data_IF_330343525612
#
_entry.id   IF_330343525612
#
_cell.length_a   1.000
_cell.length_b   1.000
_cell.length_c   1.000
_cell.angle_alpha   90.00
_cell.angle_beta   90.00
_cell.angle_gamma   90.00
#
_symmetry.space_group_name_H-M   'P 1'
#
loop_
_entity.id
_entity.type
_entity.pdbx_description
1 polymer ?
#
# COMPACT_ATOMS: atom_id res chain seq x y z
N UNK A 1 0.73 -0.05 25.34
CA UNK A 1 -0.11 -0.36 24.09
C UNK A 1 -1.36 -0.05 24.73
N UNK A 2 -2.31 0.61 23.27
CA UNK A 2 -3.36 1.01 23.99
C UNK A 2 -4.03 -0.26 22.47
N UNK A 3 -4.76 -1.18 22.91
CA UNK A 3 -5.40 -2.14 22.14
C UNK A 3 -6.93 -2.44 22.59
N UNK A 4 -8.18 -2.61 21.53
CA UNK A 4 -8.98 -2.41 21.83
C UNK A 4 -9.33 -3.92 20.81
N UNK A 5 -10.07 -4.52 21.55
CA UNK A 5 -10.67 -6.26 20.60
C UNK A 5 -12.37 -6.15 20.32
N UNK A 6 -13.04 -7.12 19.70
CA UNK A 6 -14.02 -7.11 19.42
C UNK A 6 -14.57 -6.67 18.66
N UNK A 7 -13.82 -5.52 18.04
CA UNK A 7 -14.02 -4.40 16.40
C UNK A 7 -15.37 -5.11 15.73
N UNK A 8 -16.41 -4.57 15.56
CA UNK A 8 -17.11 -5.21 14.46
C UNK A 8 -16.73 -4.85 13.13
N UNK A 9 -17.18 -5.61 11.90
CA UNK A 9 -16.51 -5.46 10.67
C UNK A 9 -17.15 -4.35 10.09
N UNK A 10 -16.64 -3.37 10.39
CA UNK A 10 -17.00 -1.81 9.46
C UNK A 10 -15.86 -0.99 9.76
N UNK A 11 -16.11 0.38 9.64
CA UNK A 11 -14.84 1.71 9.39
C UNK A 11 -14.62 1.79 10.85
N UNK A 12 -13.35 1.62 11.18
CA UNK A 12 -13.07 2.21 12.35
C UNK A 12 -11.60 2.97 12.58
N UNK A 13 -11.95 4.10 12.95
CA UNK A 13 -11.11 5.46 13.12
C UNK A 13 -10.16 5.90 14.42
N UNK A 14 -9.02 5.56 14.17
CA UNK A 14 -8.21 5.53 15.69
C UNK A 14 -7.44 6.72 15.45
N UNK A 15 -7.69 7.90 16.15
CA UNK A 15 -7.05 8.86 16.62
C UNK A 15 -5.92 9.16 18.08
N UNK A 16 -4.85 9.68 17.56
CA UNK A 16 -3.85 9.39 18.43
C UNK A 16 -3.27 10.92 18.26
N UNK A 17 -3.95 11.73 19.44
CA UNK A 17 -3.44 13.30 20.21
C UNK A 17 -2.41 13.24 20.78
N UNK A 18 -1.16 13.90 20.44
CA UNK A 18 0.22 13.83 21.49
C UNK A 18 0.45 15.43 21.53
N UNK A 19 0.81 15.39 22.74
CA UNK A 19 1.59 17.21 23.09
C UNK A 19 2.98 16.68 23.16
N UNK A 20 4.12 16.69 22.53
CA UNK A 20 5.20 17.08 22.54
C UNK A 20 5.51 18.23 22.93
N UNK A 21 7.11 18.12 23.83
CA UNK A 21 7.99 19.25 23.86
C UNK A 21 9.49 19.62 23.78
N UNK A 22 10.34 19.87 23.32
CA UNK A 22 11.82 19.86 23.35
C UNK A 22 11.91 18.86 24.65
N UNK A 23 11.40 19.20 25.69
CA UNK A 23 12.08 18.13 26.77
C UNK A 23 11.19 16.72 26.93
N UNK A 24 9.58 16.96 26.07
CA UNK A 24 9.16 15.70 26.41
C UNK A 24 8.73 15.27 25.18
N UNK A 25 10.06 14.67 24.92
CA UNK A 25 9.71 14.14 23.04
C UNK A 25 8.41 12.78 23.27
N UNK A 26 7.70 12.59 22.14
CA UNK A 26 7.12 11.33 21.50
C UNK A 26 7.48 10.91 20.86
N UNK A 27 7.21 9.25 21.01
CA UNK A 27 7.78 8.38 19.74
C UNK A 27 7.09 7.57 19.76
N UNK A 28 6.33 7.93 18.22
CA UNK A 28 5.58 6.72 17.93
C UNK A 28 5.92 5.76 17.35
N UNK A 29 6.28 4.45 17.65
CA UNK A 29 6.75 3.34 16.87
C UNK A 29 5.86 2.37 16.06
N UNK A 30 4.75 3.16 15.90
CA UNK A 30 3.74 2.13 14.83
C UNK A 30 2.39 1.57 15.68
N UNK A 31 1.69 1.21 14.67
CA UNK A 31 0.38 0.26 15.17
C UNK A 31 0.48 -0.87 14.32
N UNK A 32 -0.74 -1.50 14.99
CA UNK A 32 -0.85 -3.15 14.48
C UNK A 32 -2.23 -3.42 14.31
N UNK A 33 -2.72 -4.24 13.55
CA UNK A 33 -3.84 -4.67 13.04
C UNK A 33 -3.83 -6.07 13.69
N UNK A 34 -5.05 -7.02 13.87
CA UNK A 34 -5.17 -8.03 13.44
C UNK A 34 -6.23 -8.11 12.91
N UNK A 35 -6.26 -9.33 11.66
CA UNK A 35 -7.62 -9.86 10.56
C UNK A 35 -7.30 -10.91 10.77
N UNK A 36 -9.38 -10.93 10.63
CA UNK A 36 -9.41 -12.69 9.89
C UNK A 36 -8.87 -13.15 8.57
N UNK A 37 -8.06 -14.23 8.59
CA UNK A 37 -7.98 -14.93 7.30
C UNK A 37 -9.02 -16.07 7.02
N UNK A 38 -8.78 -15.85 5.82
CA UNK A 38 -9.47 -17.43 5.35
C UNK A 38 -8.40 -18.13 4.90
N UNK A 39 -8.41 -19.51 5.86
CA UNK A 39 -7.51 -20.18 5.41
C UNK A 39 -8.32 -21.73 4.96
N UNK A 40 -9.56 -21.51 4.58
CA UNK A 40 -10.17 -22.58 4.11
C UNK A 40 -10.52 -23.82 5.30
N UNK A 41 -9.93 -23.78 6.33
CA UNK A 41 -9.98 -24.76 7.54
C UNK A 41 -8.56 -25.43 7.55
N UNK A 42 -7.13 -24.54 7.05
CA UNK A 42 -6.20 -24.71 7.47
C UNK A 42 -5.76 -24.34 8.81
N UNK A 43 -5.01 -24.58 9.58
CA UNK A 43 -4.59 -24.32 11.43
C UNK A 43 -3.79 -23.16 11.26
N UNK A 44 -3.45 -22.46 9.90
CA UNK A 44 -2.32 -21.65 9.91
C UNK A 44 -2.32 -20.85 8.47
N UNK A 45 -1.73 -19.52 8.45
CA UNK A 45 -1.48 -18.54 7.72
C UNK A 45 0.10 -18.53 7.17
N UNK A 46 0.06 -18.88 5.96
CA UNK A 46 1.49 -18.75 5.09
C UNK A 46 1.57 -17.41 4.35
N UNK A 47 2.56 -16.68 4.72
CA UNK A 47 2.71 -15.51 3.73
C UNK A 47 3.31 -16.08 2.48
N UNK A 48 2.91 -15.32 1.76
CA UNK A 48 3.87 -15.49 0.23
C UNK A 48 3.94 -14.19 0.05
N UNK A 49 5.41 -13.68 -0.44
CA UNK A 49 5.65 -11.94 -0.70
C UNK A 49 6.24 -12.41 -1.78
N UNK A 50 5.75 -11.38 -2.79
CA UNK A 50 5.82 -10.76 -4.32
C UNK A 50 6.33 -9.35 -4.08
N UNK A 51 7.76 -9.09 -5.04
CA UNK A 51 8.58 -8.19 -5.05
C UNK A 51 7.85 -7.09 -6.18
N UNK A 52 8.02 -5.89 -5.93
CA UNK A 52 8.07 -4.68 -7.30
C UNK A 52 8.33 -4.87 -8.46
N UNK A 53 9.42 -6.12 -8.38
CA UNK A 53 9.96 -5.93 -9.72
C UNK A 53 9.04 -7.68 -10.40
N UNK A 54 8.30 -8.21 -9.34
CA UNK A 54 7.68 -9.17 -9.86
C UNK A 54 7.04 -9.42 -11.35
N UNK A 55 7.10 -10.34 -12.38
CA UNK A 55 7.19 -10.35 -14.08
C UNK A 55 5.26 -9.89 -13.67
N UNK A 56 4.65 -10.45 -12.97
CA UNK A 56 3.36 -10.68 -12.80
C UNK A 56 2.79 -9.48 -12.56
N UNK A 57 3.18 -8.13 -12.39
CA UNK A 57 2.97 -6.92 -12.09
C UNK A 57 2.52 -6.49 -13.84
N UNK A 58 0.97 -5.87 -13.53
CA UNK A 58 0.64 -5.12 -15.07
C UNK A 58 1.19 -4.07 -14.65
N UNK A 59 2.21 -3.03 -15.34
CA UNK A 59 1.88 -1.78 -15.08
C UNK A 59 1.90 -0.76 -16.45
N UNK A 60 0.92 0.47 -16.13
CA UNK A 60 0.41 0.79 -17.41
C UNK A 60 0.54 2.61 -16.72
N UNK A 61 1.18 3.20 -17.49
CA UNK A 61 2.12 2.91 -18.97
C UNK A 61 3.53 1.76 -17.96
N UNK A 62 4.21 0.99 -19.11
CA UNK A 62 5.42 0.16 -18.70
C UNK A 62 6.49 0.57 -17.98
N UNK A 63 7.47 -0.28 -17.25
CA UNK A 63 8.43 0.51 -16.41
C UNK A 63 9.30 0.75 -17.67
N UNK A 64 10.22 1.74 -16.99
CA UNK A 64 11.39 2.77 -18.01
C UNK A 64 12.14 1.27 -17.69
N UNK A 65 13.21 1.55 -18.97
CA UNK A 65 13.68 2.57 -19.91
C UNK A 65 12.18 2.15 -21.18
N UNK A 66 11.87 0.88 -21.15
CA UNK A 66 11.09 0.80 -21.85
C UNK A 66 9.85 2.13 -22.67
N UNK A 67 9.22 2.35 -21.36
CA UNK A 67 8.29 3.60 -21.05
C UNK A 67 9.15 4.85 -20.63
N UNK A 68 9.29 5.77 -21.33
CA UNK A 68 9.93 7.51 -20.94
C UNK A 68 9.54 8.12 -19.73
N UNK A 69 7.73 7.94 -19.90
CA UNK A 69 6.92 8.14 -18.63
C UNK A 69 6.89 7.17 -18.20
N UNK A 70 7.30 5.90 -18.11
CA UNK A 70 6.97 4.71 -17.36
C UNK A 70 7.26 5.06 -15.33
N UNK A 71 6.74 3.65 -15.25
CA UNK A 71 7.32 3.26 -13.66
C UNK A 71 8.82 3.48 -13.49
N UNK A 72 8.86 4.18 -12.74
CA UNK A 72 10.79 3.93 -12.34
C UNK A 72 11.57 2.93 -11.17
N UNK A 73 12.62 2.65 -10.68
CA UNK A 73 12.73 1.71 -9.89
C UNK A 73 13.40 2.68 -9.51
N UNK A 74 13.18 2.97 -7.69
CA UNK A 74 14.10 3.34 -6.40
C UNK A 74 14.77 1.90 -5.46
N UNK A 75 16.10 2.55 -5.48
CA UNK A 75 16.69 1.64 -4.64
C UNK A 75 16.95 1.80 -3.45
N UNK A 76 16.75 0.78 -2.16
CA UNK A 76 16.91 1.45 -0.88
C UNK A 76 17.07 -0.22 -0.18
N UNK A 77 18.23 -0.44 0.85
CA UNK A 77 18.11 -1.22 1.78
C UNK A 77 16.89 -1.75 2.69
N UNK A 78 15.93 -0.22 2.59
CA UNK A 78 14.73 -0.45 3.83
C UNK A 78 13.58 -1.33 2.39
N UNK A 79 13.71 -1.82 1.74
CA UNK A 79 12.89 -1.93 1.00
C UNK A 79 12.47 -3.47 0.67
N UNK A 80 11.63 -4.05 0.23
CA UNK A 80 11.95 -5.82 -0.16
C UNK A 80 12.87 -6.02 -1.36
N UNK A 81 13.64 -7.26 -1.07
CA UNK A 81 14.67 -6.77 -2.16
C UNK A 81 15.26 -5.90 -2.78
N UNK A 82 15.19 -4.88 -1.85
CA UNK A 82 16.17 -3.78 -1.94
C UNK A 82 15.60 -2.51 -3.27
N UNK A 83 14.42 -3.18 -3.64
CA UNK A 83 13.51 -2.09 -4.61
C UNK A 83 12.63 -1.55 -4.19
N UNK A 84 11.53 -0.46 -5.01
CA UNK A 84 10.77 0.12 -5.13
C UNK A 84 10.65 0.82 -6.16
N UNK A 85 8.82 0.78 -6.52
CA UNK A 85 8.52 0.96 -7.75
C UNK A 85 7.06 2.38 -7.62
N UNK A 86 7.80 3.31 -8.47
CA UNK A 86 7.42 4.51 -8.09
C UNK A 86 6.90 5.24 -9.50
N UNK A 87 5.92 5.99 -9.58
CA UNK A 87 5.06 7.48 -10.70
C UNK A 87 5.07 8.55 -10.32
N UNK A 88 5.01 9.52 -10.87
CA UNK A 88 4.61 10.63 -10.56
C UNK A 88 3.66 11.67 -11.10
N UNK A 89 3.56 11.25 -12.49
CA UNK A 89 2.20 12.08 -13.31
C UNK A 89 1.03 11.42 -12.65
N UNK A 90 0.58 12.53 -12.25
CA UNK A 90 -1.05 12.22 -11.16
C UNK A 90 -1.85 12.48 -12.12
N UNK A 91 -3.15 12.31 -12.13
CA UNK A 91 -4.37 12.52 -12.58
C UNK A 91 -5.47 11.49 -12.52
N UNK A 92 -6.77 11.73 -12.84
CA UNK A 92 -8.07 11.01 -13.50
C UNK A 92 -7.54 10.23 -14.87
N UNK A 93 -7.49 9.07 -14.68
CA UNK A 93 -7.19 8.17 -15.37
C UNK A 93 -5.89 7.90 -15.90
N UNK A 94 -5.09 8.51 -14.59
CA UNK A 94 -3.55 8.16 -14.53
C UNK A 94 -2.66 6.68 -14.41
N UNK A 95 -1.75 6.96 -14.29
CA UNK A 95 -0.76 5.52 -14.27
C UNK A 95 -1.37 4.73 -12.96
N UNK A 96 -1.49 3.29 -13.49
CA UNK A 96 -1.74 2.22 -13.01
C UNK A 96 -0.44 0.82 -12.74
N UNK A 97 -0.91 -0.05 -11.51
CA UNK A 97 0.09 -0.91 -11.27
C UNK A 97 -0.95 -2.11 -10.77
N UNK A 98 -1.27 -2.81 -11.54
CA UNK A 98 -1.87 -4.39 -11.24
C UNK A 98 -1.60 -5.84 -10.95
N UNK A 99 -2.18 -6.26 -10.16
CA UNK A 99 -1.50 -7.62 -9.66
C UNK A 99 -2.91 -8.60 -9.50
N UNK A 100 -2.67 -9.54 -10.45
CA UNK A 100 -3.99 -10.41 -10.08
C UNK A 100 -3.45 -12.11 -9.33
N UNK A 101 -4.27 -12.22 -8.65
CA UNK A 101 -3.71 -13.71 -7.63
C UNK A 101 -4.97 -14.15 -7.33
N UNK A 102 -4.61 -15.67 -6.70
CA UNK A 102 -5.73 -16.36 -6.47
C UNK A 102 -5.28 -17.21 -5.10
N UNK A 103 -6.04 -18.00 -4.55
CA UNK A 103 -5.49 -19.11 -3.38
C UNK A 103 -5.31 -18.06 -1.85
N UNK A 104 -5.12 -16.84 -1.89
CA UNK A 104 -5.06 -16.11 -0.58
C UNK A 104 -6.45 -15.66 0.07
N UNK A 105 -6.44 -15.84 1.60
CA UNK A 105 -7.57 -15.32 2.25
C UNK A 105 -7.44 -13.92 2.44
N UNK A 106 -6.52 -13.04 2.64
CA UNK A 106 -6.09 -12.22 2.70
C UNK A 106 -5.02 -11.49 1.89
N UNK A 107 -4.73 -10.54 1.84
CA UNK A 107 -3.52 -9.93 0.83
C UNK A 107 -3.25 -8.20 2.09
N UNK A 108 -2.06 -7.89 2.16
CA UNK A 108 -0.81 -6.78 2.75
C UNK A 108 -0.13 -6.11 1.12
N UNK A 109 -0.20 -4.83 1.23
CA UNK A 109 0.43 -4.02 0.26
C UNK A 109 0.88 -3.02 1.04
N UNK A 110 2.38 -3.26 0.88
CA UNK A 110 3.67 -2.58 1.38
C UNK A 110 3.91 -1.51 0.23
N UNK A 111 4.23 -0.06 0.94
CA UNK A 111 4.60 0.83 0.37
C UNK A 111 6.03 1.73 0.28
N UNK A 112 6.50 2.23 -0.71
CA UNK A 112 7.32 2.90 -0.82
C UNK A 112 7.09 4.62 -0.61
N UNK A 113 6.90 4.88 0.64
CA UNK A 113 6.54 6.26 1.06
C UNK A 113 7.95 6.88 1.26
N UNK A 114 7.70 8.32 0.70
CA UNK A 114 8.83 9.73 0.42
C UNK A 114 8.21 10.69 1.06
N UNK A 115 9.43 12.05 0.73
CA UNK A 115 8.76 13.17 0.98
C UNK A 115 7.82 13.55 -0.70
N UNK A 116 7.89 13.05 -1.74
CA UNK A 116 6.82 13.49 -2.81
C UNK A 116 6.11 12.02 -2.84
N UNK A 117 5.69 11.06 -1.84
CA UNK A 117 4.94 10.75 -1.57
C UNK A 117 3.23 11.26 -1.26
N UNK A 118 2.11 11.11 -1.79
CA UNK A 118 1.09 12.01 -2.00
C UNK A 118 -1.00 10.94 -1.52
N UNK A 119 -1.37 11.76 -1.95
CA UNK A 119 -2.92 11.02 -2.29
C UNK A 119 -2.74 10.23 -3.17
N UNK A 120 -3.55 9.05 -3.57
CA UNK A 120 -3.39 8.05 -4.52
C UNK A 120 -4.50 7.05 -4.29
N UNK A 121 -4.85 6.46 -5.25
CA UNK A 121 -6.07 5.20 -4.83
C UNK A 121 -5.33 3.40 -5.09
N UNK A 122 -6.06 2.80 -4.52
CA UNK A 122 -5.70 1.54 -4.25
C UNK A 122 -7.04 0.80 -4.66
N UNK A 123 -7.31 -0.34 -5.91
CA UNK A 123 -8.75 -0.65 -6.17
C UNK A 123 -8.42 -1.98 -5.60
N UNK A 124 -9.57 -2.91 -5.03
CA UNK A 124 -9.45 -4.53 -4.64
C UNK A 124 -10.50 -4.65 -5.53
N UNK A 125 -10.69 -5.60 -5.80
CA UNK A 125 -11.85 -6.17 -7.00
C UNK A 125 -12.73 -5.29 -7.18
N UNK A 126 -12.22 -3.64 -7.11
CA UNK A 126 -13.54 -2.45 -7.91
C UNK A 126 -13.74 -1.80 -6.91
N UNK A 127 -13.61 -2.13 -5.93
CA UNK A 127 -13.60 -1.53 -4.07
C UNK A 127 -12.32 -0.58 -4.25
N UNK A 128 -12.83 0.64 -4.50
CA UNK A 128 -12.06 1.99 -4.27
C UNK A 128 -11.93 2.21 -2.75
N UNK A 129 -10.31 2.58 -2.64
CA UNK A 129 -9.72 3.08 -1.28
C UNK A 129 -8.71 4.09 -1.27
N UNK A 130 -9.37 5.27 -1.27
CA UNK A 130 -8.17 6.68 -1.47
C UNK A 130 -7.77 6.71 -0.08
N UNK A 131 -6.44 6.99 -0.76
CA UNK A 131 -4.81 6.87 0.35
C UNK A 131 -4.63 8.16 0.26
N UNK A 132 -3.51 8.33 1.41
CA UNK A 132 -2.68 9.58 1.68
C UNK A 132 -1.71 9.06 2.21
N UNK A 133 -0.38 9.20 1.31
CA UNK A 133 1.16 8.93 2.07
C UNK A 133 1.62 9.94 2.06
N UNK A 134 1.23 10.96 2.23
CA UNK A 134 1.64 12.34 1.93
C UNK A 134 2.82 11.97 3.66
N UNK A 135 4.24 12.37 3.32
CA UNK A 135 4.77 12.26 4.46
C UNK A 135 6.74 12.76 4.16
N UNK A 136 7.31 12.90 5.33
CA UNK A 136 8.46 13.46 5.22
C UNK A 136 9.50 12.60 5.70
N UNK A 137 9.09 11.57 5.75
CA UNK A 137 9.71 10.58 6.01
C UNK A 137 9.98 9.07 4.81
N UNK A 138 11.48 8.99 4.70
CA UNK A 138 11.64 7.65 4.32
C UNK A 138 11.26 6.31 4.61
N UNK A 139 10.24 5.66 4.10
CA UNK A 139 9.88 4.71 5.11
C UNK A 139 9.71 3.08 3.90
N UNK A 140 9.80 2.36 3.99
CA UNK A 140 9.70 1.19 3.17
C UNK A 140 9.39 0.02 3.26
N UNK A 141 8.02 -0.05 4.44
CA UNK A 141 7.30 -0.61 5.02
C UNK A 141 6.39 -0.38 5.60
N UNK A 142 5.34 1.06 5.09
CA UNK A 142 4.35 1.45 5.18
C UNK A 142 3.22 0.42 4.53
N UNK A 143 2.25 0.03 5.89
CA UNK A 143 1.31 -0.78 4.87
C UNK A 143 -0.11 0.49 4.28
N UNK A 144 0.64 0.04 3.09
CA UNK A 144 -0.64 0.80 2.03
C UNK A 144 -2.20 0.36 2.49
N UNK A 145 -2.13 -1.04 2.33
CA UNK A 145 -3.36 -1.56 2.28
C UNK A 145 -3.44 -2.86 3.24
N UNK A 146 -4.57 -3.31 3.69
CA UNK A 146 -4.47 -4.61 4.80
C UNK A 146 -5.86 -5.32 4.49
N UNK A 147 -6.26 -6.33 3.59
CA UNK A 147 -7.23 -6.92 3.72
C UNK A 147 -7.45 -8.33 3.84
N UNK A 148 -8.13 -8.95 4.80
CA UNK A 148 -8.35 -9.89 5.28
C UNK A 148 -9.97 -10.20 4.07
N UNK A 149 -10.49 -11.66 4.94
CA UNK A 149 -11.50 -12.44 4.59
C UNK A 149 -11.80 -12.36 3.38
N UNK A 150 -11.18 -12.87 2.11
CA UNK A 150 -10.76 -12.89 0.83
C UNK A 150 -11.63 -13.86 0.47
N UNK A 151 -11.89 -14.23 -0.46
CA UNK A 151 -12.71 -15.94 -0.97
C UNK A 151 -11.43 -16.29 -1.40
N UNK A 152 -10.34 -17.14 -1.31
CA UNK A 152 -9.39 -18.10 -1.76
C UNK A 152 -9.73 -19.08 -3.16
N UNK A 153 -10.83 -19.13 -3.03
CA UNK A 153 -11.38 -20.00 -4.48
C UNK A 153 -11.48 -18.54 -5.73
N UNK A 154 -11.48 -17.30 -5.08
CA UNK A 154 -11.93 -16.26 -6.38
C UNK A 154 -10.70 -15.45 -7.00
N UNK A 155 -10.50 -15.44 -8.19
CA UNK A 155 -9.32 -14.57 -8.56
C UNK A 155 -9.96 -13.00 -8.24
N UNK A 156 -8.56 -12.37 -7.79
CA UNK A 156 -8.50 -10.95 -7.44
C UNK A 156 -8.14 -10.09 -7.95
N UNK A 157 -7.81 -9.32 -7.73
CA UNK A 157 -6.81 -8.19 -8.43
C UNK A 157 -7.17 -7.12 -7.54
N UNK A 158 -6.28 -6.91 -7.20
CA UNK A 158 -5.18 -5.31 -6.97
C UNK A 158 -5.04 -4.59 -7.67
N UNK A 159 -5.02 -3.52 -7.99
CA UNK A 159 -4.87 -1.87 -8.37
C UNK A 159 -4.32 -0.90 -7.89
N UNK A 160 -2.99 -0.47 -7.83
CA UNK A 160 -2.84 0.80 -7.71
C UNK A 160 -2.91 2.20 -8.88
N UNK A 161 -3.97 3.06 -8.36
CA UNK A 161 -3.94 4.39 -9.48
C UNK A 161 -3.31 5.54 -8.79
N UNK A 162 -1.88 6.28 -9.33
CA UNK A 162 -1.51 7.50 -8.87
C UNK A 162 -2.80 8.40 -8.99
N UNK A 163 -3.74 8.71 -8.73
CA UNK A 163 -4.99 9.28 -8.33
C UNK A 163 -5.62 8.98 -7.49
N UNK A 164 -6.45 10.16 -6.47
CA UNK A 164 -7.30 9.81 -6.19
C UNK A 164 -8.49 11.21 -5.72
N UNK A 165 -9.47 10.82 -6.00
CA UNK A 165 -10.73 11.50 -6.34
C UNK A 165 -10.95 12.35 -5.28
N UNK A 166 -10.72 12.42 -3.89
CA UNK A 166 -10.60 13.27 -2.82
C UNK A 166 -9.99 13.93 -2.95
N UNK A 167 -8.95 14.29 -3.05
CA UNK A 167 -7.92 15.08 -3.58
C UNK A 167 -7.09 15.28 -4.97
N UNK A 168 -8.14 15.83 -5.89
CA UNK A 168 -7.84 16.00 -7.40
C UNK A 168 -6.42 16.73 -7.71
N UNK A 169 -6.57 17.58 -6.41
CA UNK A 169 -5.15 18.66 -6.51
C UNK A 169 -3.94 18.39 -5.77
N UNK A 170 -2.95 17.13 -5.88
CA UNK A 170 -2.27 16.95 -4.39
C UNK A 170 -1.29 17.97 -4.71
N UNK A 171 -0.91 18.93 -5.22
CA UNK A 171 0.09 19.57 -5.13
C UNK A 171 -0.52 21.23 -4.77
N UNK A 172 -1.63 21.52 -4.66
CA UNK A 172 -2.36 22.39 -3.38
C UNK A 172 -2.05 22.69 -2.33
N UNK A 173 -1.49 21.93 -1.35
CA UNK A 173 -1.10 22.48 -0.13
C UNK A 173 0.19 21.86 -0.06
N UNK A 174 1.32 21.63 -1.14
CA UNK A 174 2.60 21.47 -1.50
C UNK A 174 2.93 21.61 -2.27
N UNK A 175 3.41 22.56 -2.84
CA UNK A 175 3.54 23.53 -4.62
C UNK A 175 5.05 23.39 -5.11
N UNK A 176 5.62 22.11 -4.48
CA UNK A 176 7.46 21.73 -4.60
C UNK A 176 7.70 20.45 -4.24
N UNK A 177 6.39 19.73 -4.39
CA UNK A 177 6.33 18.37 -4.34
C UNK A 177 6.19 17.80 -5.33
N UNK A 178 6.57 16.84 -5.91
CA UNK A 178 6.18 16.28 -7.33
C UNK A 178 4.73 14.99 -6.17
N UNK A 179 3.47 14.83 -7.23
CA UNK A 179 2.87 13.98 -6.76
C UNK A 179 2.88 12.19 -7.47
N UNK A 180 3.97 11.57 -6.06
CA UNK A 180 3.79 10.27 -6.69
C UNK A 180 3.44 9.29 -6.07
N UNK A 181 3.50 8.26 -6.32
CA UNK A 181 2.76 6.81 -5.45
C UNK A 181 4.07 5.80 -6.20
N UNK A 182 4.41 5.10 -4.75
CA UNK A 182 5.78 3.91 -4.98
C UNK A 182 5.13 2.87 -3.69
N UNK A 183 5.19 1.42 -3.83
CA UNK A 183 4.95 0.79 -3.94
C UNK A 183 6.13 -0.60 -3.54
N UNK A 184 5.91 -1.28 -2.32
CA UNK A 184 7.25 -2.28 -2.54
C UNK A 184 6.63 -3.77 -2.31
N UNK A 185 5.95 -4.27 -1.65
CA UNK A 185 5.56 -5.41 -1.79
C UNK A 185 4.27 -6.02 -1.83
N UNK A 186 3.92 -7.43 -2.42
CA UNK A 186 2.71 -7.45 -1.88
C UNK A 186 2.95 -8.91 -1.48
N UNK A 187 2.27 -9.09 -0.11
CA UNK A 187 2.18 -10.61 0.66
C UNK A 187 0.50 -11.00 0.61
N UNK A 188 0.70 -12.00 0.06
CA UNK A 188 0.00 -13.00 -0.08
C UNK A 188 -0.50 -13.78 1.21
N UNK A 189 -1.61 -13.59 1.88
CA UNK A 189 -1.88 -14.89 3.19
C UNK A 189 -2.77 -16.11 3.08
N UNK A 190 -2.04 -16.71 2.45
CA UNK A 190 -2.58 -18.49 1.80
C UNK A 190 -2.99 -18.71 3.02
N UNK A 191 -3.85 -20.39 3.46
CA UNK A 191 -3.82 -21.19 4.47
C UNK A 191 -2.57 -22.33 4.67
N UNK A 192 -1.96 -22.48 4.93
CA UNK A 192 -1.01 -23.23 5.60
C UNK A 192 -1.04 -24.58 5.27
N UNK A 193 -0.76 -25.31 4.23
CA UNK A 193 -1.03 -26.53 3.77
C UNK A 193 -1.09 -27.69 4.25
#
# INVERSE_FOLDING_TARGET
MLAVDGLQFDTHNVEVAVSASSTAEFHFNGGGITMGVNGRGASGVMPVTFDDQDAAWSLSPGRKPASPSGWDTATSSRLYQNTGTFICPYGEGGPSASYTFVGAGGVVLNGYVWRDSHAFSILLDGETHNVDATSLWLDGTAVLLAKGNLDPTATHTITIVNYNSDDPNCTKEHPNVFCCVGFDSLVLLQGAT
#
